data_IF_879835602494
#
_entry.id   IF_879835602494
#
_cell.length_a   1.000
_cell.length_b   1.000
_cell.length_c   1.000
_cell.angle_alpha   90.00
_cell.angle_beta   90.00
_cell.angle_gamma   90.00
#
_symmetry.space_group_name_H-M   'P 1'
#
loop_
_entity.id
_entity.type
_entity.pdbx_description
1 polymer ?
#
# COMPACT_ATOMS: atom_id res chain seq x y z
N UNK A 1 -8.40 35.92 28.85
CA UNK A 1 -7.66 36.01 27.60
C UNK A 1 -7.48 34.89 27.28
N UNK A 2 -8.01 34.03 26.75
CA UNK A 2 -8.17 32.30 26.59
C UNK A 2 -6.38 33.08 25.06
N UNK A 3 -5.88 31.79 25.52
CA UNK A 3 -4.03 32.43 24.79
C UNK A 3 -4.23 31.48 23.15
N UNK A 4 -4.62 32.33 22.17
CA UNK A 4 -4.86 31.71 21.16
C UNK A 4 -3.63 30.90 20.80
N UNK A 5 -3.87 28.97 20.65
CA UNK A 5 -2.72 28.28 20.51
C UNK A 5 -2.74 28.75 18.94
N UNK A 6 -1.08 29.37 18.90
CA UNK A 6 -0.55 29.50 17.26
C UNK A 6 -0.74 29.07 16.62
N UNK A 7 -1.05 28.90 15.44
CA UNK A 7 -1.19 27.78 14.11
C UNK A 7 0.73 27.59 14.25
N UNK A 8 0.50 25.80 14.14
CA UNK A 8 2.08 25.43 13.93
C UNK A 8 2.67 26.62 12.68
N UNK A 9 3.73 26.86 12.34
CA UNK A 9 4.58 28.05 11.98
C UNK A 9 5.11 26.34 10.72
N UNK A 10 4.86 26.20 9.27
CA UNK A 10 5.20 25.52 7.73
C UNK A 10 6.77 25.75 7.97
N UNK A 11 7.46 24.47 8.10
CA UNK A 11 8.59 24.30 8.09
C UNK A 11 8.90 22.93 7.45
N UNK A 12 9.98 23.39 6.33
CA UNK A 12 10.14 22.61 4.97
C UNK A 12 11.55 21.40 5.94
N UNK A 13 12.33 22.31 6.31
CA UNK A 13 13.02 21.24 7.65
C UNK A 13 12.33 19.73 7.64
N UNK A 14 11.70 20.33 8.83
CA UNK A 14 10.33 19.45 9.56
C UNK A 14 9.70 18.99 8.98
N UNK A 15 9.27 19.00 7.81
CA UNK A 15 8.64 17.87 6.79
C UNK A 15 9.82 17.19 6.23
N UNK A 16 10.82 17.44 5.74
CA UNK A 16 11.94 16.34 4.76
C UNK A 16 12.24 15.09 6.03
N UNK A 17 12.68 16.17 7.54
CA UNK A 17 12.92 14.97 8.49
C UNK A 17 11.68 14.07 8.71
N UNK A 18 10.43 14.43 8.84
CA UNK A 18 9.18 14.07 8.89
C UNK A 18 9.39 13.02 7.75
N UNK A 19 9.27 12.82 6.37
CA UNK A 19 9.61 12.10 5.28
C UNK A 19 10.89 11.00 5.43
N UNK A 20 11.49 11.39 6.28
CA UNK A 20 12.22 10.01 6.54
C UNK A 20 12.23 9.18 6.93
N UNK A 21 10.79 9.00 7.76
CA UNK A 21 10.24 7.78 8.33
C UNK A 21 9.72 7.10 7.40
N UNK A 22 9.70 7.24 6.32
CA UNK A 22 9.42 6.69 5.52
C UNK A 22 10.74 5.36 4.92
N UNK A 23 12.01 5.43 5.09
CA UNK A 23 12.86 4.76 4.52
C UNK A 23 12.97 3.70 5.22
N UNK A 24 12.53 3.55 6.33
CA UNK A 24 12.19 2.44 7.33
C UNK A 24 11.60 1.87 6.88
N UNK A 25 10.28 2.23 6.79
CA UNK A 25 9.09 1.45 5.71
C UNK A 25 9.33 0.79 4.53
N UNK A 26 10.13 1.80 3.31
CA UNK A 26 10.29 0.76 1.89
C UNK A 26 11.53 -0.25 2.61
N UNK A 27 12.40 0.03 3.42
CA UNK A 27 13.46 -0.54 3.64
C UNK A 27 12.67 -2.46 4.20
N UNK A 28 12.00 -2.00 5.29
CA UNK A 28 11.50 -3.14 5.70
C UNK A 28 9.95 -3.59 4.95
N UNK A 29 9.21 -3.14 4.02
CA UNK A 29 8.63 -3.62 2.58
C UNK A 29 9.55 -4.59 2.11
N UNK A 30 10.25 -4.01 1.36
CA UNK A 30 11.07 -4.45 -0.07
C UNK A 30 12.04 -6.26 1.18
N UNK A 31 12.55 -5.87 2.17
CA UNK A 31 12.98 -7.06 2.86
C UNK A 31 12.12 -8.52 2.97
N UNK A 32 10.50 -8.03 3.13
CA UNK A 32 9.51 -9.17 3.25
C UNK A 32 8.77 -9.68 1.92
N UNK A 33 8.58 -8.59 1.06
CA UNK A 33 7.79 -8.82 0.14
C UNK A 33 8.52 -9.61 -0.82
N UNK A 34 9.25 -8.72 -1.38
CA UNK A 34 10.20 -8.89 -2.40
C UNK A 34 11.58 -10.60 -1.49
N UNK A 35 12.39 -9.92 -0.66
CA UNK A 35 13.61 -10.77 -0.64
C UNK A 35 13.20 -12.19 0.05
N UNK A 36 11.93 -11.81 1.44
CA UNK A 36 12.58 -13.31 2.11
C UNK A 36 10.97 -14.29 1.19
N UNK A 37 10.36 -13.16 0.15
CA UNK A 37 9.09 -14.17 -0.12
C UNK A 37 10.06 -14.82 -1.27
N UNK A 38 10.93 -14.37 -2.21
CA UNK A 38 11.73 -15.36 -3.02
C UNK A 38 12.39 -16.57 -2.29
N UNK A 39 13.29 -16.74 -1.09
CA UNK A 39 13.88 -16.91 -0.27
C UNK A 39 13.10 -18.28 -0.20
N UNK A 40 11.93 -17.93 0.27
CA UNK A 40 10.80 -18.99 1.05
C UNK A 40 10.55 -20.16 -0.33
N UNK A 41 10.12 -19.40 -1.34
CA UNK A 41 9.25 -20.24 -2.16
C UNK A 41 10.73 -20.63 -3.20
N UNK A 42 11.97 -19.64 -3.73
CA UNK A 42 12.47 -20.65 -4.47
C UNK A 42 13.92 -21.29 -4.19
N UNK A 43 14.45 -20.74 -2.66
CA UNK A 43 15.67 -21.51 -2.34
C UNK A 43 15.12 -22.43 -1.29
N UNK A 44 13.36 -22.40 -0.97
CA UNK A 44 13.54 -23.35 0.27
C UNK A 44 12.30 -24.39 -0.28
N UNK A 45 11.94 -23.50 -1.48
CA UNK A 45 11.14 -24.36 -2.28
C UNK A 45 9.55 -25.15 -1.53
N UNK A 46 9.17 -23.89 -0.89
CA UNK A 46 7.81 -24.00 -0.07
C UNK A 46 6.61 -23.11 -1.36
N UNK A 47 5.91 -23.73 -1.08
CA UNK A 47 4.27 -23.60 -1.93
C UNK A 47 4.66 -22.10 -2.01
N UNK A 48 4.00 -21.13 -2.70
CA UNK A 48 3.83 -19.96 -2.33
C UNK A 48 2.69 -19.47 -1.75
N UNK A 49 1.28 -20.45 -1.71
CA UNK A 49 0.52 -20.22 -1.07
C UNK A 49 0.22 -19.60 0.58
N UNK A 50 1.03 -20.66 1.49
CA UNK A 50 0.85 -19.71 2.40
C UNK A 50 2.11 -19.01 2.85
N UNK A 51 3.31 -18.85 1.56
CA UNK A 51 3.94 -17.49 1.91
C UNK A 51 3.30 -16.19 1.42
N UNK A 52 2.54 -16.28 0.59
CA UNK A 52 1.19 -15.08 0.09
C UNK A 52 0.75 -14.69 0.97
N UNK A 53 -0.03 -15.89 2.06
CA UNK A 53 -0.97 -15.52 3.39
C UNK A 53 -0.57 -15.11 3.93
N UNK A 54 0.92 -15.59 4.03
CA UNK A 54 2.06 -14.51 5.68
C UNK A 54 1.88 -12.95 5.57
N UNK A 55 2.18 -12.82 3.67
CA UNK A 55 2.70 -11.23 3.12
C UNK A 55 1.23 -10.87 3.31
N UNK A 56 -0.31 -11.28 3.07
CA UNK A 56 -1.17 -10.78 2.65
C UNK A 56 -2.07 -10.16 4.45
N UNK A 57 -1.41 -11.05 5.41
CA UNK A 57 -2.44 -11.00 7.01
C UNK A 57 -2.20 -9.26 7.11
N UNK A 58 -1.08 -8.53 6.60
CA UNK A 58 -1.52 -7.20 7.44
C UNK A 58 -2.68 -6.32 6.44
N UNK A 59 -2.66 -7.14 5.23
CA UNK A 59 -4.02 -5.78 4.65
C UNK A 59 -5.15 -6.86 5.01
N UNK A 60 -5.08 -7.98 5.15
CA UNK A 60 -6.36 -9.17 5.65
C UNK A 60 -6.45 -8.36 7.34
N UNK A 61 -5.35 -7.77 8.03
CA UNK A 61 -5.63 -7.08 9.11
C UNK A 61 -5.95 -5.70 9.28
N UNK A 62 -6.26 -4.76 8.37
CA UNK A 62 -6.83 -3.58 7.81
C UNK A 62 -7.97 -2.79 8.99
N UNK A 63 -8.77 -3.67 9.23
CA UNK A 63 -10.00 -3.29 9.90
C UNK A 63 -9.32 -2.36 11.01
N UNK A 64 -8.01 -3.40 11.73
CA UNK A 64 -7.05 -2.89 13.21
C UNK A 64 -6.89 -1.57 12.51
N UNK A 65 -6.15 -0.80 11.22
CA UNK A 65 -5.98 0.58 11.13
C UNK A 65 -7.04 1.55 11.51
N UNK A 66 -8.03 1.09 11.33
CA UNK A 66 -9.39 2.21 11.61
C UNK A 66 -9.67 2.02 13.33
N UNK A 67 -9.36 0.82 14.11
CA UNK A 67 -9.23 1.21 15.30
C UNK A 67 -8.29 1.54 15.99
N UNK A 68 -6.82 1.34 15.46
CA UNK A 68 -5.99 2.16 16.07
C UNK A 68 -5.60 4.09 15.78
N UNK A 69 -6.06 4.22 14.80
CA UNK A 69 -6.48 5.57 14.44
C UNK A 69 -7.60 6.23 15.18
N UNK A 70 -8.44 5.50 15.71
CA UNK A 70 -9.78 6.21 16.57
C UNK A 70 -8.90 5.91 18.13
N UNK A 71 -8.30 5.05 18.41
CA UNK A 71 -7.96 4.56 20.09
C UNK A 71 -6.77 5.94 20.04
N UNK A 72 -5.99 5.81 19.65
CA UNK A 72 -4.76 7.30 19.04
C UNK A 72 -5.53 8.74 19.72
N UNK A 73 -6.46 8.78 18.97
CA UNK A 73 -7.77 10.14 19.22
C UNK A 73 -8.02 10.23 20.36
N UNK A 74 -8.71 9.72 21.23
CA UNK A 74 -9.34 9.56 21.99
C UNK A 74 -8.68 8.87 23.44
N UNK A 75 -7.00 8.00 23.14
CA UNK A 75 -7.06 7.43 24.39
C UNK A 75 -5.16 7.80 24.72
N UNK A 76 -4.73 8.79 25.24
CA UNK A 76 -3.33 8.75 25.19
C UNK A 76 -2.94 8.28 25.73
N UNK A 77 -1.44 7.82 25.37
CA UNK A 77 -0.24 6.18 26.02
C UNK A 77 0.77 7.46 25.84
N UNK A 78 1.47 6.71 27.39
CA UNK A 78 2.60 7.67 27.60
C UNK A 78 2.55 9.14 27.55
N UNK A 79 1.76 9.54 28.00
CA UNK A 79 1.36 11.11 27.92
C UNK A 79 1.61 11.99 26.78
N UNK A 80 1.83 10.82 25.24
CA UNK A 80 1.16 11.45 24.11
C UNK A 80 0.05 11.00 23.21
N UNK A 81 -0.37 11.63 22.32
CA UNK A 81 -1.55 10.96 21.68
C UNK A 81 -1.17 10.13 20.32
N UNK A 82 -0.20 10.50 19.87
CA UNK A 82 0.01 10.11 18.31
C UNK A 82 1.86 9.18 18.49
N UNK A 83 2.35 10.18 19.17
CA UNK A 83 3.81 9.39 18.80
C UNK A 83 4.36 7.76 19.55
N UNK A 84 3.51 7.78 20.49
CA UNK A 84 3.18 6.34 21.81
C UNK A 84 2.52 5.53 21.00
N UNK A 85 1.68 5.33 20.12
CA UNK A 85 1.47 4.38 19.28
C UNK A 85 2.08 4.15 17.87
N UNK A 86 2.86 5.32 17.60
CA UNK A 86 3.40 5.09 16.38
C UNK A 86 4.99 4.41 16.60
N UNK A 87 5.49 4.88 17.82
CA UNK A 87 6.66 4.29 18.29
C UNK A 87 6.69 2.58 19.11
N UNK A 88 5.22 2.41 19.21
CA UNK A 88 4.28 1.00 20.05
C UNK A 88 4.71 0.12 18.48
N UNK A 89 3.82 0.24 17.57
CA UNK A 89 3.81 -0.15 16.19
C UNK A 89 5.06 -0.61 15.85
N UNK A 90 6.26 0.37 15.57
CA UNK A 90 7.23 0.42 14.62
C UNK A 90 8.78 -0.51 15.99
N UNK A 91 8.66 -0.36 17.22
CA UNK A 91 8.84 -1.36 18.15
C UNK A 91 8.52 -2.97 17.97
N UNK A 92 7.26 -3.00 17.76
CA UNK A 92 6.77 -4.67 17.12
C UNK A 92 6.99 -4.96 15.58
N UNK A 93 7.36 -3.86 14.66
CA UNK A 93 7.65 -4.06 13.20
C UNK A 93 9.94 -4.41 13.28
N UNK A 94 9.84 -3.90 14.51
CA UNK A 94 11.54 -4.13 15.01
C UNK A 94 12.09 -5.31 15.26
N UNK A 95 10.90 -5.69 16.16
CA UNK A 95 11.11 -6.93 16.88
C UNK A 95 10.61 -8.15 15.89
N UNK A 96 10.33 -8.01 14.95
CA UNK A 96 9.75 -8.93 13.75
C UNK A 96 10.59 -9.45 13.10
N UNK A 97 11.23 -8.45 12.63
CA UNK A 97 12.57 -8.91 11.94
C UNK A 97 13.97 -10.06 12.20
N UNK A 98 14.21 -10.16 13.53
CA UNK A 98 14.95 -11.12 14.08
C UNK A 98 14.21 -12.43 14.44
N UNK A 99 12.47 -12.52 14.37
CA UNK A 99 11.85 -13.23 14.45
C UNK A 99 11.71 -14.23 13.21
N UNK A 100 12.02 -13.29 11.98
CA UNK A 100 11.89 -13.27 10.87
C UNK A 100 13.29 -14.41 10.16
N UNK A 101 14.31 -13.40 10.55
CA UNK A 101 15.59 -14.31 10.67
C UNK A 101 15.84 -15.56 11.36
N UNK A 102 15.79 -15.92 12.48
CA UNK A 102 15.24 -16.89 12.94
C UNK A 102 14.52 -18.06 12.37
N UNK A 103 13.34 -18.15 11.92
CA UNK A 103 12.34 -18.58 11.10
C UNK A 103 13.13 -18.97 10.08
N UNK A 104 14.22 -18.47 9.59
CA UNK A 104 14.78 -18.61 7.60
C UNK A 104 16.22 -19.71 8.52
N UNK A 105 16.74 -19.33 10.01
CA UNK A 105 17.63 -20.26 10.12
C UNK A 105 17.19 -21.41 10.64
N UNK A 106 15.92 -21.65 10.81
CA UNK A 106 15.68 -23.43 11.06
C UNK A 106 15.10 -23.81 9.32
N UNK A 107 14.43 -22.76 9.02
CA UNK A 107 14.09 -23.65 7.68
C UNK A 107 15.43 -23.67 6.80
N UNK A 108 16.75 -23.49 6.75
CA UNK A 108 17.99 -23.39 6.85
C UNK A 108 18.38 -24.62 6.77
N UNK A 109 18.10 -25.30 8.12
CA UNK A 109 18.63 -26.20 9.00
C UNK A 109 17.73 -28.11 8.24
N UNK A 110 15.96 -27.67 8.28
CA UNK A 110 15.13 -28.26 8.50
C UNK A 110 14.36 -27.65 7.51
N UNK A 111 13.72 -27.65 6.13
CA UNK A 111 12.69 -27.81 5.71
C UNK A 111 11.48 -27.81 5.99
N UNK A 112 11.32 -29.01 7.26
CA UNK A 112 10.10 -29.71 7.68
C UNK A 112 9.80 -28.80 8.92
N UNK A 113 10.69 -27.43 9.74
CA UNK A 113 10.44 -27.02 11.47
C UNK A 113 9.12 -26.52 11.32
N UNK A 114 8.53 -26.88 11.92
CA UNK A 114 7.04 -25.89 12.52
C UNK A 114 7.48 -24.85 13.39
N UNK A 115 8.61 -24.89 14.15
CA UNK A 115 8.78 -23.51 14.66
C UNK A 115 9.15 -22.58 13.64
N UNK A 116 9.98 -22.97 12.83
CA UNK A 116 9.76 -22.24 11.84
C UNK A 116 8.80 -21.51 10.97
N UNK A 117 7.96 -21.91 10.46
CA UNK A 117 6.17 -21.77 10.41
C UNK A 117 5.69 -20.90 11.64
N UNK A 118 5.99 -21.32 12.94
CA UNK A 118 5.65 -20.78 13.62
C UNK A 118 5.98 -19.42 13.88
N UNK A 119 7.38 -19.30 14.05
CA UNK A 119 8.34 -17.92 13.99
C UNK A 119 7.98 -16.84 12.88
N UNK A 120 7.33 -17.53 11.61
CA UNK A 120 7.36 -16.76 10.37
C UNK A 120 5.75 -15.69 10.67
N UNK A 121 4.75 -16.81 11.23
CA UNK A 121 3.82 -16.21 11.30
C UNK A 121 3.86 -15.13 12.26
N UNK A 122 4.35 -15.64 13.61
CA UNK A 122 4.38 -14.41 14.48
C UNK A 122 5.11 -13.24 14.05
N UNK A 123 6.13 -13.78 13.16
CA UNK A 123 6.86 -12.30 12.90
C UNK A 123 5.90 -11.49 11.58
N UNK A 124 5.19 -12.11 11.07
CA UNK A 124 3.97 -11.51 10.09
C UNK A 124 2.98 -10.67 10.95
N UNK A 125 2.32 -11.24 11.82
CA UNK A 125 1.63 -10.83 12.81
C UNK A 125 1.87 -9.40 13.65
N UNK A 126 3.42 -9.50 14.12
CA UNK A 126 3.99 -8.39 15.05
C UNK A 126 4.05 -7.10 13.78
N UNK A 127 4.51 -7.56 12.44
CA UNK A 127 5.11 -6.80 11.72
C UNK A 127 3.28 -6.27 11.26
N UNK A 128 2.40 -6.91 10.68
CA UNK A 128 1.15 -6.46 10.15
C UNK A 128 0.55 -5.28 11.21
N UNK A 129 0.23 -6.01 12.57
CA UNK A 129 -0.03 -5.24 13.79
C UNK A 129 0.73 -3.76 14.01
N UNK A 130 2.23 -3.62 13.95
CA UNK A 130 3.22 -2.69 14.03
C UNK A 130 2.47 -1.66 12.82
N UNK A 131 2.41 -1.94 11.34
CA UNK A 131 2.18 -1.10 10.45
C UNK A 131 0.92 -0.82 10.27
N UNK A 132 -0.18 -1.06 10.76
CA UNK A 132 -1.43 -0.77 11.19
C UNK A 132 -1.44 0.45 12.18
N UNK A 133 -1.35 -0.27 13.54
CA UNK A 133 -1.10 0.31 14.71
C UNK A 133 -0.23 2.02 14.59
N UNK A 134 1.05 1.85 13.78
CA UNK A 134 1.85 3.20 14.09
C UNK A 134 1.04 3.90 12.46
N UNK A 135 0.67 3.69 11.56
CA UNK A 135 0.49 4.30 10.27
C UNK A 135 -0.88 5.37 10.51
N UNK A 136 -2.23 5.09 10.34
CA UNK A 136 -3.18 6.27 10.90
C UNK A 136 -2.51 7.27 11.65
N UNK A 137 -1.91 7.02 12.92
CA UNK A 137 -1.57 7.75 13.84
C UNK A 137 -0.11 8.68 13.03
N UNK A 138 0.53 8.00 12.79
CA UNK A 138 1.63 8.75 11.46
C UNK A 138 1.10 10.25 11.04
N UNK A 139 -0.09 9.46 9.61
CA UNK A 139 -0.51 10.81 8.70
C UNK A 139 -1.35 11.71 9.86
N UNK A 140 -1.78 11.32 10.84
CA UNK A 140 -2.61 12.51 12.10
C UNK A 140 -1.98 12.75 12.54
N UNK A 141 -0.26 12.58 12.68
CA UNK A 141 0.94 13.11 13.72
C UNK A 141 1.74 14.43 12.20
N UNK A 142 1.72 14.06 10.62
CA UNK A 142 1.99 15.00 9.77
C UNK A 142 1.07 15.89 9.69
N UNK A 143 -0.56 15.64 9.89
CA UNK A 143 -1.07 16.42 9.45
C UNK A 143 -1.07 17.45 10.49
N UNK A 144 -1.19 17.20 12.16
CA UNK A 144 -1.21 17.99 13.34
C UNK A 144 0.15 18.84 13.30
N UNK A 145 0.82 18.72 12.47
CA UNK A 145 2.63 19.41 12.41
C UNK A 145 2.63 20.79 11.48
N UNK A 146 1.17 20.79 10.80
CA UNK A 146 1.67 21.24 9.76
C UNK A 146 0.51 22.46 10.05
N UNK A 147 0.28 23.94 9.10
CA UNK A 147 -0.88 24.48 9.02
C UNK A 147 -1.51 24.12 8.11
N UNK A 148 -2.90 24.07 9.05
CA UNK A 148 -3.82 23.82 7.74
C UNK A 148 -4.21 24.24 6.40
N UNK A 149 -3.83 25.32 5.78
CA UNK A 149 -3.32 25.44 4.71
C UNK A 149 -2.61 24.49 3.58
N UNK A 150 -1.62 24.10 4.55
CA UNK A 150 -0.54 23.35 3.95
C UNK A 150 -0.80 21.85 4.58
N UNK A 151 -1.20 21.41 4.86
CA UNK A 151 -1.73 19.95 5.31
C UNK A 151 -2.17 18.97 4.43
N UNK A 152 -2.60 19.00 3.65
CA UNK A 152 -2.75 18.68 2.14
C UNK A 152 -1.29 18.24 1.23
N UNK A 153 -0.53 19.37 1.31
CA UNK A 153 1.11 19.22 0.84
C UNK A 153 1.88 18.02 1.43
N UNK A 154 1.51 18.37 2.44
CA UNK A 154 2.58 17.42 3.54
C UNK A 154 2.68 15.95 3.74
N UNK A 155 0.96 15.86 3.86
CA UNK A 155 0.60 14.52 3.26
C UNK A 155 1.09 14.03 1.66
N UNK A 156 0.61 14.46 1.00
CA UNK A 156 1.22 14.37 -0.29
C UNK A 156 2.94 13.97 -0.86
N UNK A 157 3.49 14.76 -0.06
CA UNK A 157 4.82 14.49 -0.04
C UNK A 157 5.88 14.06 0.91
N UNK A 158 4.93 13.44 1.95
CA UNK A 158 4.99 12.06 2.83
C UNK A 158 4.97 10.86 2.01
N UNK A 159 3.67 11.00 1.08
CA UNK A 159 3.43 9.51 0.72
C UNK A 159 4.33 9.68 -0.81
N UNK A 160 4.25 10.52 -1.56
CA UNK A 160 5.23 10.53 -2.66
C UNK A 160 6.89 10.14 -2.17
N UNK A 161 7.05 10.19 -1.20
CA UNK A 161 8.40 10.48 -0.27
C UNK A 161 8.82 8.75 -0.33
N UNK A 162 7.96 7.79 0.04
CA UNK A 162 7.15 6.62 0.53
C UNK A 162 7.90 5.74 -1.00
N UNK A 163 7.25 6.45 -1.67
CA UNK A 163 7.16 5.90 -3.14
C UNK A 163 8.78 5.83 -3.83
N UNK A 164 9.42 7.21 -3.56
CA UNK A 164 10.36 7.32 -4.08
C UNK A 164 11.69 6.43 -3.23
N UNK A 165 11.06 6.00 -2.02
CA UNK A 165 12.32 5.16 -1.31
C UNK A 165 12.05 3.49 -1.64
N UNK A 166 11.30 3.22 -1.72
CA UNK A 166 10.85 2.09 -2.17
C UNK A 166 11.75 1.14 -3.88
N UNK A 167 12.50 2.00 -4.89
CA UNK A 167 13.22 1.66 -6.15
C UNK A 167 14.55 1.77 -5.10
N UNK A 168 14.69 2.83 -3.99
CA UNK A 168 15.88 2.96 -3.53
C UNK A 168 16.50 2.37 -2.59
N UNK A 169 15.29 1.54 -1.89
CA UNK A 169 15.48 0.33 -0.74
C UNK A 169 16.08 -0.89 -1.64
N UNK A 170 15.12 -1.34 -2.88
CA UNK A 170 15.21 -2.26 -3.70
C UNK A 170 16.72 -2.67 -4.84
N UNK A 171 17.39 -1.36 -4.86
CA UNK A 171 18.37 -1.30 -5.59
C UNK A 171 19.72 -1.39 -4.39
N UNK A 172 19.54 -0.80 -3.52
CA UNK A 172 20.35 -1.11 -2.12
C UNK A 172 20.74 -1.76 -1.84
N UNK A 173 19.37 -2.76 -1.50
CA UNK A 173 19.37 -4.49 -1.10
C UNK A 173 20.03 -5.74 -2.17
N UNK A 174 19.42 -5.13 -3.30
CA UNK A 174 19.91 -5.75 -4.93
C UNK A 174 21.32 -5.66 -4.54
N UNK A 175 22.37 -4.45 -4.29
CA UNK A 175 23.56 -4.55 -4.30
C UNK A 175 24.64 -5.33 -3.29
N UNK A 176 23.86 -5.59 -1.88
CA UNK A 176 23.92 -6.35 -0.51
C UNK A 176 24.29 -7.77 -0.54
N UNK A 177 22.69 -8.15 -1.18
CA UNK A 177 22.57 -9.49 -1.42
C UNK A 177 22.64 -10.24 -2.79
N UNK A 178 23.25 -10.13 -3.54
CA UNK A 178 23.07 -10.67 -5.16
C UNK A 178 22.36 -12.18 -5.09
N UNK A 179 23.53 -13.10 -4.36
CA UNK A 179 22.88 -14.48 -4.16
C UNK A 179 22.95 -14.96 -2.56
N UNK A 180 21.76 -15.75 -2.51
CA UNK A 180 20.94 -16.10 -1.33
C UNK A 180 22.14 -16.97 -0.47
N UNK A 181 22.62 -16.11 1.09
CA UNK A 181 23.43 -16.56 1.97
C UNK A 181 22.36 -16.17 3.24
N UNK A 182 22.52 -17.38 4.48
CA UNK A 182 22.09 -16.81 5.56
C UNK A 182 22.63 -15.35 6.33
N UNK A 183 24.17 -15.13 6.48
CA UNK A 183 24.73 -14.41 6.68
C UNK A 183 24.10 -13.18 6.29
N UNK A 184 24.25 -13.21 4.48
CA UNK A 184 23.57 -12.03 3.96
C UNK A 184 22.42 -10.83 4.07
N UNK A 185 21.35 -12.34 5.12
CA UNK A 185 20.09 -12.13 4.45
C UNK A 185 20.06 -11.42 6.32
N UNK A 186 20.68 -12.07 7.23
CA UNK A 186 20.17 -11.19 8.60
C UNK A 186 21.33 -9.97 8.89
N UNK A 187 22.65 -9.83 7.71
CA UNK A 187 22.90 -8.33 7.92
C UNK A 187 21.83 -7.20 7.10
N UNK A 188 21.03 -8.20 5.75
CA UNK A 188 19.53 -7.05 5.81
C UNK A 188 19.17 -7.00 6.97
N UNK A 189 18.63 -8.01 7.45
CA UNK A 189 17.55 -7.75 9.13
C UNK A 189 18.43 -6.52 9.68
N UNK A 190 19.64 -7.03 10.10
CA UNK A 190 20.15 -5.81 10.93
C UNK A 190 20.37 -4.51 10.69
N UNK A 191 20.61 -4.26 9.21
CA UNK A 191 20.40 -3.48 8.49
C UNK A 191 19.08 -2.19 8.85
N UNK A 192 18.29 -3.41 7.96
CA UNK A 192 16.62 -2.73 8.25
C UNK A 192 16.38 -1.98 9.81
N UNK A 193 16.46 -2.91 10.84
CA UNK A 193 16.24 -2.81 12.33
C UNK A 193 17.03 -1.72 12.50
N UNK A 194 18.38 -1.69 12.45
CA UNK A 194 19.12 -0.43 12.61
C UNK A 194 18.94 0.91 12.02
N UNK A 195 18.76 0.76 10.63
CA UNK A 195 18.81 1.90 9.52
C UNK A 195 17.10 2.46 10.12
N UNK A 196 16.48 1.33 9.58
CA UNK A 196 14.82 1.86 9.96
C UNK A 196 14.09 2.11 11.08
N UNK A 197 15.21 1.55 12.00
CA UNK A 197 14.54 1.88 13.55
C UNK A 197 15.34 3.58 13.89
N UNK A 198 16.58 3.71 13.47
CA UNK A 198 17.07 5.46 13.63
C UNK A 198 16.27 6.12 12.62
N UNK A 199 15.31 6.15 11.57
CA UNK A 199 14.96 7.05 10.95
C UNK A 199 13.31 6.91 11.39
N UNK A 200 12.71 5.93 12.04
CA UNK A 200 11.64 6.03 12.64
C UNK A 200 11.47 6.63 13.85
N UNK A 201 12.74 6.37 15.00
CA UNK A 201 12.61 7.90 15.93
C UNK A 201 13.09 8.88 15.52
N UNK A 202 14.20 9.25 14.88
CA UNK A 202 14.78 10.60 14.23
C UNK A 202 13.36 11.60 13.64
N UNK A 203 12.63 10.60 12.50
CA UNK A 203 11.58 11.56 12.16
C UNK A 203 10.70 12.24 12.53
N UNK A 204 10.26 11.48 14.01
CA UNK A 204 8.63 12.26 14.80
C UNK A 204 9.69 12.20 15.98
N UNK A 205 10.57 12.32 16.71
CA UNK A 205 11.25 12.47 18.13
C UNK A 205 10.41 14.57 18.34
N UNK A 206 10.01 14.46 19.28
CA UNK A 206 9.99 15.93 19.69
C UNK A 206 8.79 16.71 18.50
N UNK A 207 7.96 16.10 17.53
CA UNK A 207 7.35 16.40 16.50
C UNK A 207 5.97 17.01 17.84
N UNK A 208 5.59 15.83 18.56
CA UNK A 208 4.52 16.22 19.10
C UNK A 208 4.60 16.64 20.35
N UNK A 209 3.97 17.88 21.21
CA UNK A 209 4.50 18.27 22.19
C UNK A 209 3.34 17.37 23.49
N UNK A 210 3.99 17.27 24.52
CA UNK A 210 3.37 16.89 25.42
C UNK A 210 1.97 17.46 26.13
N UNK A 211 1.03 17.00 25.06
CA UNK A 211 -0.22 17.79 25.52
C UNK A 211 -0.72 18.16 27.61
N UNK A 212 -1.01 18.53 27.59
CA UNK A 212 -1.63 19.21 28.91
C UNK A 212 -2.97 18.74 28.97
N UNK A 213 -3.68 17.21 29.58
CA UNK A 213 -4.47 16.58 28.75
C UNK A 213 -5.68 16.73 29.64
N UNK A 214 -6.21 17.52 30.39
CA UNK A 214 -6.93 16.94 31.22
C UNK A 214 -7.99 17.50 31.10
N UNK A 215 -8.92 18.25 30.31
CA UNK A 215 -9.93 18.82 28.91
C UNK A 215 -10.38 18.66 27.77
N UNK A 216 -9.89 18.21 27.15
CA UNK A 216 -9.83 17.99 25.83
C UNK A 216 -10.59 16.08 25.78
N UNK A 217 -10.29 15.25 26.48
CA UNK A 217 -10.11 14.26 26.09
C UNK A 217 -11.78 13.36 26.59
N UNK A 218 -13.14 14.61 27.64
CA UNK A 218 -14.21 13.99 27.69
C UNK A 218 -15.00 14.13 26.35
N UNK A 219 -15.03 15.49 26.16
CA UNK A 219 -15.89 15.90 25.04
C UNK A 219 -15.18 15.55 23.47
N UNK A 220 -13.85 14.63 23.14
CA UNK A 220 -13.94 13.62 22.43
C UNK A 220 -14.43 12.51 22.58
N UNK A 221 -14.22 11.86 23.77
CA UNK A 221 -14.86 10.12 23.73
C UNK A 221 -16.55 10.63 23.04
N UNK A 222 -16.96 11.23 24.14
CA UNK A 222 -18.81 11.17 23.32
C UNK A 222 -18.92 11.39 22.34
N UNK A 223 -18.38 12.00 21.14
CA UNK A 223 -18.65 12.81 20.00
C UNK A 223 -18.00 11.54 19.07
N UNK A 224 -16.90 10.89 19.83
CA UNK A 224 -16.18 9.60 19.10
C UNK A 224 -17.36 8.54 18.68
N UNK A 225 -17.46 7.86 20.03
CA UNK A 225 -18.48 6.88 20.39
C UNK A 225 -19.53 6.86 19.59
N UNK A 226 -20.45 8.70 19.60
CA UNK A 226 -21.39 9.01 18.77
C UNK A 226 -21.55 8.89 17.06
N UNK A 227 -20.43 9.24 16.50
CA UNK A 227 -19.29 8.92 15.36
C UNK A 227 -19.72 7.40 14.83
N UNK A 228 -18.96 6.60 15.85
CA UNK A 228 -18.84 4.71 15.55
C UNK A 228 -20.30 3.77 15.58
N UNK A 229 -21.14 4.70 16.38
CA UNK A 229 -22.71 3.94 15.94
C UNK A 229 -23.45 4.80 14.84
N UNK A 230 -22.96 5.99 14.72
CA UNK A 230 -23.65 6.65 13.19
C UNK A 230 -22.96 6.07 12.18
N UNK A 231 -21.89 5.42 12.68
CA UNK A 231 -20.62 4.86 11.32
C UNK A 231 -21.71 3.47 10.36
N UNK A 232 -22.09 2.73 11.47
CA UNK A 232 -22.54 1.36 10.79
C UNK A 232 -23.88 2.29 10.08
N UNK A 233 -24.94 3.16 10.75
CA UNK A 233 -26.08 3.58 10.04
C UNK A 233 -25.82 4.10 8.46
N UNK A 234 -24.70 5.11 8.49
CA UNK A 234 -23.86 5.44 7.33
C UNK A 234 -23.52 4.23 6.46
N UNK A 235 -22.56 3.34 6.89
CA UNK A 235 -22.31 1.93 5.86
C UNK A 235 -23.33 1.71 4.96
N UNK A 236 -24.71 1.37 5.63
CA UNK A 236 -26.18 0.71 5.05
C UNK A 236 -26.54 1.81 4.09
N UNK A 237 -26.67 2.88 4.41
CA UNK A 237 -26.70 3.83 3.30
C UNK A 237 -26.33 3.80 2.04
N UNK A 238 -24.57 3.97 2.43
CA UNK A 238 -23.58 4.33 1.59
C UNK A 238 -24.15 2.43 0.32
N UNK A 239 -24.09 1.62 0.77
CA UNK A 239 -24.36 0.10 0.21
C UNK A 239 -25.70 0.40 -0.30
N UNK A 240 -26.38 1.07 -0.26
CA UNK A 240 -27.72 1.58 -0.81
C UNK A 240 -27.58 1.74 -2.46
N UNK A 241 -26.69 2.50 -2.32
CA UNK A 241 -26.26 3.15 -3.66
C UNK A 241 -25.91 2.71 -4.57
N UNK A 242 -26.39 2.51 -6.00
CA UNK A 242 -25.90 1.14 -6.37
C UNK A 242 -24.38 1.94 -7.19
N UNK A 243 -24.28 3.16 -7.20
CA UNK A 243 -23.43 3.77 -8.02
C UNK A 243 -21.95 3.54 -7.33
N UNK A 244 -22.10 3.44 -5.55
CA UNK A 244 -21.65 3.59 -4.91
C UNK A 244 -20.95 2.02 -4.56
N UNK A 245 -22.13 0.98 -4.87
CA UNK A 245 -21.57 -0.28 -5.05
C UNK A 245 -21.14 -0.35 -6.18
N UNK A 246 -21.33 -0.12 -7.22
CA UNK A 246 -20.44 -0.29 -8.79
C UNK A 246 -18.89 0.43 -8.48
N UNK A 247 -18.89 1.27 -7.64
CA UNK A 247 -17.27 1.79 -7.34
C UNK A 247 -16.78 0.99 -6.53
N UNK A 248 -17.04 0.37 -5.36
CA UNK A 248 -16.41 -0.38 -4.55
C UNK A 248 -16.03 -1.58 -5.56
N UNK A 249 -16.87 -2.42 -6.52
CA UNK A 249 -16.73 -3.59 -7.39
C UNK A 249 -15.86 -2.99 -8.03
N UNK A 250 -15.47 -1.73 -8.86
CA UNK A 250 -14.38 -1.30 -9.70
C UNK A 250 -13.38 -1.52 -8.77
N UNK A 251 -13.06 -0.46 -7.29
CA UNK A 251 -11.57 -0.79 -6.99
C UNK A 251 -11.40 -1.97 -6.59
N UNK A 252 -12.75 -3.13 -6.51
CA UNK A 252 -12.18 -4.20 -5.63
C UNK A 252 -11.63 -5.13 -6.88
N UNK A 253 -11.94 -5.14 -8.24
CA UNK A 253 -11.64 -5.77 -8.97
C UNK A 253 -10.23 -5.39 -9.94
N UNK A 254 -9.75 -3.90 -9.78
CA UNK A 254 -8.38 -3.03 -10.10
C UNK A 254 -7.61 -3.50 -9.21
N UNK A 255 -7.87 -3.79 -7.90
CA UNK A 255 -6.94 -3.45 -6.70
C UNK A 255 -6.04 -4.85 -6.70
N UNK A 256 -7.54 -5.88 -6.68
CA UNK A 256 -7.08 -7.39 -7.05
C UNK A 256 -6.03 -7.58 -8.03
N UNK A 257 -6.41 -7.17 -9.20
CA UNK A 257 -5.56 -7.51 -10.50
C UNK A 257 -4.52 -6.99 -10.78
N UNK A 258 -4.21 -5.52 -9.68
CA UNK A 258 -3.06 -4.82 -9.68
C UNK A 258 -2.11 -5.17 -8.56
N UNK A 259 -3.04 -6.45 -8.01
CA UNK A 259 -1.63 -6.46 -6.53
C UNK A 259 -1.79 -8.32 -6.03
N UNK A 260 -2.11 -9.43 -7.15
CA UNK A 260 -1.85 -10.29 -7.19
C UNK A 260 -0.45 -10.99 -7.43
N UNK A 261 0.08 -10.22 -8.36
CA UNK A 261 1.25 -10.34 -8.71
C UNK A 261 2.53 -10.19 -7.89
N UNK A 262 1.94 -9.40 -6.58
CA UNK A 262 2.94 -8.98 -5.43
C UNK A 262 3.64 -10.15 -4.55
N UNK A 263 3.22 -11.16 -4.37
CA UNK A 263 3.75 -13.00 -4.24
C UNK A 263 4.45 -13.54 -5.09
N UNK A 264 4.23 -13.10 -6.69
CA UNK A 264 4.79 -14.27 -7.10
C UNK A 264 5.62 -13.50 -8.19
N UNK A 265 6.04 -12.12 -8.32
CA UNK A 265 6.94 -11.68 -9.46
C UNK A 265 8.15 -11.80 -9.33
N UNK A 266 8.89 -12.31 -7.70
CA UNK A 266 9.98 -12.33 -7.57
C UNK A 266 10.40 -13.60 -7.93
N UNK A 267 9.79 -14.84 -7.72
CA UNK A 267 9.44 -16.14 -8.00
C UNK A 267 9.51 -16.58 -9.02
N UNK A 268 8.92 -15.62 -10.39
CA UNK A 268 8.21 -15.54 -11.45
C UNK A 268 9.77 -15.26 -12.12
N UNK A 269 10.47 -14.25 -11.93
CA UNK A 269 12.11 -14.21 -12.04
C UNK A 269 13.04 -15.16 -12.11
N UNK A 270 12.82 -16.15 -10.85
CA UNK A 270 14.01 -16.93 -10.38
C UNK A 270 13.29 -18.48 -11.40
N UNK A 271 12.40 -18.92 -10.66
CA UNK A 271 11.64 -19.84 -11.81
C UNK A 271 11.48 -20.05 -13.49
N UNK A 272 11.26 -19.41 -13.95
CA UNK A 272 11.18 -19.03 -15.72
C UNK A 272 12.18 -18.60 -15.94
N UNK A 273 13.30 -17.80 -15.55
CA UNK A 273 13.79 -16.49 -16.03
C UNK A 273 15.29 -16.80 -15.51
N UNK A 274 15.38 -17.83 -14.57
CA UNK A 274 16.45 -18.23 -14.23
C UNK A 274 17.45 -16.98 -13.46
N UNK A 275 16.64 -15.54 -12.81
CA UNK A 275 17.35 -14.43 -12.00
C UNK A 275 18.22 -14.49 -10.64
N UNK A 276 18.71 -13.66 -10.52
CA UNK A 276 19.15 -13.55 -9.32
C UNK A 276 18.46 -13.11 -8.15
N UNK A 277 18.78 -13.49 -6.96
CA UNK A 277 17.68 -12.75 -6.23
C UNK A 277 18.11 -11.43 -6.41
N UNK A 278 18.94 -10.53 -6.72
CA UNK A 278 20.28 -9.07 -6.93
C UNK A 278 18.98 -9.03 -8.06
N UNK A 279 18.81 -9.71 -9.28
CA UNK A 279 17.71 -8.73 -10.17
C UNK A 279 16.58 -9.00 -9.99
N UNK A 280 15.69 -9.80 -9.40
CA UNK A 280 14.73 -10.05 -9.26
C UNK A 280 13.98 -8.84 -7.93
N UNK A 281 14.42 -8.88 -7.12
CA UNK A 281 14.69 -7.38 -5.87
C UNK A 281 14.70 -5.96 -6.78
N UNK A 282 15.33 -5.87 -8.07
CA UNK A 282 14.97 -4.90 -8.59
C UNK A 282 13.95 -4.53 -9.16
N UNK A 283 13.16 -5.43 -9.55
CA UNK A 283 11.74 -5.76 -10.29
C UNK A 283 10.94 -4.47 -9.80
N UNK A 284 10.87 -4.83 -8.24
CA UNK A 284 10.43 -3.10 -7.86
C UNK A 284 11.04 -2.19 -8.09
N UNK A 285 12.31 -2.12 -8.70
CA UNK A 285 12.52 -0.49 -8.72
C UNK A 285 12.29 -0.12 -9.77
N UNK A 286 11.89 -1.03 -10.81
CA UNK A 286 11.50 -0.75 -12.33
C UNK A 286 10.27 -0.13 -12.02
N UNK A 287 9.40 -0.86 -11.82
CA UNK A 287 7.81 -0.37 -11.79
C UNK A 287 7.25 0.54 -10.86
N UNK A 288 7.96 0.69 -9.83
CA UNK A 288 7.62 1.93 -8.97
C UNK A 288 8.56 2.96 -8.96
N UNK A 289 9.27 2.44 -9.56
CA UNK A 289 10.52 4.08 -10.14
C UNK A 289 9.51 5.00 -10.91
N UNK A 290 9.04 3.81 -12.18
CA UNK A 290 8.21 4.71 -13.10
C UNK A 290 6.71 5.27 -12.69
N UNK A 291 6.23 4.51 -11.79
CA UNK A 291 5.17 4.97 -10.96
C UNK A 291 4.72 6.13 -10.22
N UNK A 292 6.53 6.48 -9.60
CA UNK A 292 7.15 7.60 -8.53
C UNK A 292 6.91 8.86 -9.89
N UNK A 293 7.69 8.78 -10.75
CA UNK A 293 7.99 9.20 -12.13
C UNK A 293 6.68 10.21 -12.92
N UNK A 294 5.71 8.91 -12.78
CA UNK A 294 4.53 9.40 -13.85
C UNK A 294 3.52 10.11 -12.48
N UNK A 295 4.00 10.02 -11.62
CA UNK A 295 2.95 10.65 -10.03
C UNK A 295 3.53 12.07 -9.87
N UNK A 296 4.78 12.14 -10.10
CA UNK A 296 4.99 13.75 -9.91
C UNK A 296 4.69 14.47 -11.47
N UNK A 297 5.19 13.66 -12.53
CA UNK A 297 4.80 14.66 -13.77
C UNK A 297 3.31 14.28 -13.75
N UNK A 298 2.11 13.75 -13.53
CA UNK A 298 0.72 13.65 -13.63
C UNK A 298 0.15 15.07 -12.71
N UNK A 299 0.92 14.99 -11.69
CA UNK A 299 0.86 16.15 -10.02
C UNK A 299 0.90 17.31 -11.00
N UNK A 300 2.03 17.77 -11.59
CA UNK A 300 2.71 18.73 -12.29
C UNK A 300 1.32 19.26 -13.77
N UNK A 301 1.12 18.22 -14.70
CA UNK A 301 0.52 18.61 -15.89
C UNK A 301 -0.85 18.88 -15.57
N UNK A 302 -1.84 18.00 -14.42
CA UNK A 302 -3.47 18.11 -14.38
C UNK A 302 -3.56 18.91 -13.10
N UNK A 303 -2.42 19.60 -12.86
CA UNK A 303 -2.41 20.53 -11.44
C UNK A 303 -4.01 21.43 -11.41
N UNK A 304 -4.19 22.03 -12.61
CA UNK A 304 -5.55 22.23 -12.84
C UNK A 304 -6.75 21.67 -13.37
N UNK A 305 -6.54 20.67 -13.63
CA UNK A 305 -7.73 19.72 -14.17
C UNK A 305 -8.70 19.42 -12.86
N UNK A 306 -10.27 19.32 -13.01
CA UNK A 306 -10.81 19.00 -12.07
C UNK A 306 -11.27 17.66 -11.92
N UNK A 307 -11.18 17.35 -10.43
CA UNK A 307 -11.12 15.86 -10.20
C UNK A 307 -12.41 14.89 -10.76
N UNK A 308 -13.35 15.44 -11.42
CA UNK A 308 -14.13 15.08 -11.74
C UNK A 308 -13.78 14.51 -13.35
N UNK A 309 -12.80 15.38 -13.58
CA UNK A 309 -12.34 15.17 -15.00
C UNK A 309 -11.01 13.65 -15.27
N UNK A 310 -11.06 13.07 -14.05
CA UNK A 310 -9.99 11.92 -14.34
C UNK A 310 -10.08 10.64 -14.59
N UNK A 311 -11.56 10.69 -14.64
CA UNK A 311 -11.82 9.28 -15.36
C UNK A 311 -11.14 9.26 -16.36
N UNK A 312 -11.45 9.46 -17.79
CA UNK A 312 -10.51 9.31 -18.73
C UNK A 312 -8.51 8.46 -18.70
N UNK A 313 -8.22 9.48 -17.78
CA UNK A 313 -6.80 9.32 -17.42
C UNK A 313 -6.82 7.95 -16.18
N UNK A 314 -7.61 7.31 -15.49
CA UNK A 314 -7.87 6.16 -14.65
C UNK A 314 -7.67 4.99 -15.90
N UNK A 315 -8.96 5.17 -16.77
CA UNK A 315 -8.79 4.02 -18.08
C UNK A 315 -7.97 3.83 -18.88
N UNK A 316 -7.05 5.01 -19.00
CA UNK A 316 -5.74 5.12 -19.75
C UNK A 316 -5.08 4.68 -18.58
N UNK A 317 -4.24 4.74 -17.64
CA UNK A 317 -3.68 3.38 -16.70
C UNK A 317 -4.27 2.58 -16.71
N UNK A 318 -5.62 2.06 -16.56
CA UNK A 318 -5.22 0.52 -16.22
C UNK A 318 -5.32 -0.07 -17.56
N UNK A 319 -5.08 0.64 -18.83
CA UNK A 319 -5.45 -0.16 -19.82
C UNK A 319 -3.86 -0.34 -20.56
N UNK A 320 -2.92 0.55 -20.07
CA UNK A 320 -1.77 0.74 -19.96
C UNK A 320 -0.96 -0.37 -19.21
N UNK A 321 -1.73 -0.44 -17.49
CA UNK A 321 -1.21 -1.75 -17.08
C UNK A 321 -1.58 -2.99 -17.73
N UNK A 322 -3.11 -2.96 -17.86
CA UNK A 322 -3.11 -4.10 -18.60
C UNK A 322 -1.88 -5.00 -19.75
N UNK A 323 -2.16 -3.95 -20.34
CA UNK A 323 -0.77 -4.00 -21.36
C UNK A 323 0.46 -4.87 -20.83
N UNK A 324 1.09 -4.34 -19.98
CA UNK A 324 2.25 -4.59 -19.16
C UNK A 324 1.92 -6.21 -18.57
N UNK A 325 1.03 -6.05 -18.19
CA UNK A 325 0.61 -7.67 -17.48
C UNK A 325 0.19 -8.60 -18.68
N UNK A 326 -0.28 -8.40 -19.62
CA UNK A 326 -0.07 -9.31 -20.71
C UNK A 326 1.41 -9.22 -21.65
N UNK A 327 1.88 -7.94 -21.58
CA UNK A 327 3.55 -8.41 -21.56
C UNK A 327 4.53 -9.55 -20.89
N UNK A 328 4.41 -9.12 -19.28
CA UNK A 328 4.89 -10.54 -18.10
C UNK A 328 4.12 -11.78 -18.82
N UNK A 329 2.94 -11.69 -18.93
CA UNK A 329 2.54 -13.32 -19.50
C UNK A 329 3.00 -13.53 -20.91
N UNK A 330 3.07 -13.08 -21.69
CA UNK A 330 4.42 -13.35 -22.92
C UNK A 330 6.01 -13.82 -22.36
N UNK A 331 6.15 -12.60 -21.59
CA UNK A 331 7.41 -12.79 -21.26
C UNK A 331 7.63 -14.70 -20.52
N UNK A 332 6.97 -14.91 -19.56
CA UNK A 332 6.67 -15.95 -19.02
C UNK A 332 6.78 -16.75 -19.78
N UNK A 333 5.46 -17.36 -20.96
CA UNK A 333 5.69 -18.39 -22.01
C UNK A 333 6.89 -18.32 -22.87
N UNK A 334 7.10 -17.31 -23.57
CA UNK A 334 8.87 -17.12 -24.26
C UNK A 334 9.85 -17.50 -23.27
N UNK A 335 10.32 -17.06 -22.07
CA UNK A 335 11.22 -17.03 -21.45
C UNK A 335 12.58 -16.15 -21.87
N UNK A 336 11.92 -15.08 -22.65
CA UNK A 336 12.77 -14.03 -22.91
C UNK A 336 12.79 -12.87 -21.84
N UNK A 337 14.06 -13.05 -20.91
CA UNK A 337 14.86 -12.03 -20.24
C UNK A 337 14.45 -11.01 -20.19
N UNK A 338 14.92 -10.55 -21.27
CA UNK A 338 14.79 -8.74 -21.76
C UNK A 338 13.67 -8.30 -21.63
N UNK A 339 12.77 -9.20 -21.93
CA UNK A 339 11.33 -8.32 -21.87
C UNK A 339 11.22 -7.89 -20.68
N UNK A 340 10.92 -8.68 -19.52
CA UNK A 340 10.78 -8.71 -18.21
C UNK A 340 11.02 -6.94 -17.58
N UNK A 341 11.71 -6.73 -17.92
CA UNK A 341 12.22 -5.15 -17.71
C UNK A 341 11.48 -3.71 -18.28
N UNK A 342 11.29 -4.08 -19.79
CA UNK A 342 10.10 -3.25 -20.15
C UNK A 342 8.83 -3.55 -19.79
N UNK A 343 8.32 -4.49 -20.20
CA UNK A 343 6.79 -4.84 -19.46
C UNK A 343 6.60 -4.56 -18.23
N UNK A 344 7.63 -4.38 -16.56
CA UNK A 344 7.57 -3.96 -15.29
C UNK A 344 7.71 -2.20 -15.36
N UNK A 345 8.31 -1.71 -16.58
CA UNK A 345 8.22 -0.23 -16.99
C UNK A 345 6.87 0.26 -17.54
N UNK A 346 6.38 -0.46 -18.45
CA UNK A 346 4.97 0.11 -18.92
C UNK A 346 3.62 -0.47 -17.50
N UNK A 347 4.24 -1.80 -17.26
CA UNK A 347 2.92 -1.70 -15.51
C UNK A 347 3.04 -0.40 -14.62
N UNK A 348 3.93 -0.08 -14.26
CA UNK A 348 4.50 1.48 -13.83
C UNK A 348 4.04 2.19 -14.13
N UNK A 349 3.92 2.62 -15.39
CA UNK A 349 4.04 3.63 -15.89
C UNK A 349 2.45 4.00 -16.07
N UNK A 350 1.56 2.97 -16.31
CA UNK A 350 -0.16 2.41 -16.26
C UNK A 350 -0.44 2.54 -14.60
N UNK A 351 0.26 2.17 -13.63
CA UNK A 351 -0.45 2.36 -12.44
C UNK A 351 0.03 3.76 -11.73
N UNK A 352 1.21 4.30 -12.47
CA UNK A 352 1.21 6.00 -11.89
C UNK A 352 -0.19 6.89 -12.20
N UNK A 353 -0.51 6.95 -13.93
CA UNK A 353 -1.69 7.05 -14.04
C UNK A 353 -2.76 6.71 -13.25
N UNK A 354 -2.93 5.64 -13.13
CA UNK A 354 -4.38 4.79 -12.40
C UNK A 354 -4.23 5.55 -10.95
N UNK A 355 -2.79 5.41 -10.32
CA UNK A 355 -2.95 6.00 -8.52
C UNK A 355 -3.28 7.26 -8.65
N UNK A 356 -2.76 8.02 -9.50
CA UNK A 356 -3.15 9.37 -9.27
C UNK A 356 -4.40 10.03 -9.66
N UNK A 357 -5.12 8.86 -10.85
CA UNK A 357 -6.49 9.62 -11.04
C UNK A 357 -7.73 8.85 -9.96
N UNK A 358 -7.11 7.27 -9.70
CA UNK A 358 -8.18 6.88 -8.48
C UNK A 358 -8.18 7.67 -6.99
N UNK A 359 -7.41 8.30 -6.64
CA UNK A 359 -7.15 9.24 -5.17
C UNK A 359 -7.87 10.76 -5.44
N UNK A 360 -7.86 11.10 -7.29
CA UNK A 360 -9.18 12.33 -7.31
C UNK A 360 -10.51 11.22 -7.19
N UNK A 361 -10.89 10.64 -7.86
CA UNK A 361 -12.15 9.52 -7.78
C UNK A 361 -12.57 9.22 -6.91
N UNK A 362 -11.85 8.92 -5.40
CA UNK A 362 -12.18 8.48 -4.48
C UNK A 362 -12.19 9.67 -3.12
N UNK A 363 -12.22 10.46 -3.76
CA UNK A 363 -12.61 11.98 -2.88
C UNK A 363 -13.98 12.59 -4.00
N UNK A 364 -14.18 12.24 -5.48
CA UNK A 364 -15.48 12.65 -5.82
C UNK A 364 -16.50 11.92 -5.33
N UNK A 365 -16.25 10.81 -5.11
CA UNK A 365 -17.31 9.48 -4.66
C UNK A 365 -17.58 9.33 -3.47
N UNK A 366 -17.09 10.71 -2.73
CA UNK A 366 -16.99 11.14 -1.39
C UNK A 366 -18.36 12.08 -0.68
N UNK A 367 -18.79 11.70 0.22
CA UNK A 367 -20.36 13.04 0.46
C UNK A 367 -19.62 13.56 1.58
N UNK A 368 -19.47 14.91 1.78
CA UNK A 368 -19.24 15.94 2.48
C UNK A 368 -19.57 15.90 3.92
N UNK A 369 -21.08 15.43 3.89
CA UNK A 369 -21.50 14.80 5.02
C UNK A 369 -21.21 13.72 5.92
N UNK A 370 -20.54 12.96 4.91
CA UNK A 370 -19.86 11.36 5.79
C UNK A 370 -18.85 11.04 5.09
N UNK A 371 -17.81 11.59 4.83
CA UNK A 371 -16.59 11.97 4.26
C UNK A 371 -15.95 10.85 4.98
N UNK A 372 -15.74 10.77 6.18
CA UNK A 372 -14.74 9.61 7.28
C UNK A 372 -15.89 8.11 6.91
N UNK A 373 -16.55 8.34 6.78
CA UNK A 373 -17.27 6.35 6.17
C UNK A 373 -17.02 6.23 4.87
N UNK A 374 -16.67 6.93 3.89
CA UNK A 374 -16.94 7.23 2.74
C UNK A 374 -15.33 6.85 2.06
N UNK A 375 -14.54 7.23 2.95
CA UNK A 375 -13.37 6.97 2.94
C UNK A 375 -12.09 5.77 3.38
N UNK A 376 -13.36 5.72 4.63
CA UNK A 376 -12.88 4.42 5.86
C UNK A 376 -13.31 3.12 4.27
N UNK A 377 -14.51 2.96 3.82
CA UNK A 377 -14.77 2.12 3.41
C UNK A 377 -14.05 1.65 1.96
N UNK A 378 -13.28 3.31 1.39
CA UNK A 378 -12.88 2.75 -0.11
C UNK A 378 -11.10 2.58 0.16
N UNK A 379 -11.01 2.80 1.76
CA UNK A 379 -9.64 2.38 2.34
C UNK A 379 -9.32 0.86 2.70
N UNK A 380 -10.10 0.50 3.55
CA UNK A 380 -10.87 -1.38 3.77
C UNK A 380 -11.01 -2.06 2.65
N UNK A 381 -11.92 -1.50 1.35
CA UNK A 381 -11.82 -2.42 0.16
C UNK A 381 -10.61 -2.30 -0.27
N UNK A 382 -9.70 -1.55 -0.57
CA UNK A 382 -8.70 -1.37 -1.84
C UNK A 382 -7.93 -2.72 -0.59
N UNK A 383 -7.55 -2.25 0.78
CA UNK A 383 -6.45 -3.08 1.29
C UNK A 383 -6.74 -4.43 1.71
N UNK A 384 -8.07 -4.89 2.07
CA UNK A 384 -8.54 -6.29 1.82
C UNK A 384 -8.44 -6.85 0.37
N UNK A 385 -8.77 -6.43 -0.36
CA UNK A 385 -8.93 -6.99 -1.86
C UNK A 385 -7.25 -6.86 -2.33
N UNK A 386 -6.53 -6.17 -1.84
CA UNK A 386 -4.98 -6.46 -2.01
C UNK A 386 -4.98 -7.30 -1.29
N UNK A 387 -5.19 -7.82 0.15
CA UNK A 387 -4.73 -8.48 0.74
C UNK A 387 -4.98 -10.28 0.48
N UNK A 388 -6.34 -10.36 -0.23
CA UNK A 388 -6.80 -11.09 -1.30
C UNK A 388 -6.45 -11.87 -2.61
N UNK A 389 -5.57 -10.48 -3.27
CA UNK A 389 -4.78 -10.61 -4.44
C UNK A 389 -3.44 -11.23 -4.04
N UNK A 390 -2.55 -11.02 -3.05
CA UNK A 390 -1.79 -11.45 -2.96
C UNK A 390 -1.54 -13.02 -2.34
N UNK A 391 -2.70 -13.42 -1.23
CA UNK A 391 -3.09 -14.64 -1.20
C UNK A 391 -3.73 -15.62 -2.65
N UNK A 392 -4.43 -14.95 -3.35
CA UNK A 392 -5.16 -15.52 -4.64
C UNK A 392 -3.47 -16.23 -5.78
N UNK A 393 -3.24 -14.92 -5.63
CA UNK A 393 -1.76 -14.70 -6.44
C UNK A 393 -0.63 -15.73 -6.15
N UNK A 394 -0.91 -16.42 -5.06
CA UNK A 394 0.29 -17.51 -4.36
C UNK A 394 -0.49 -18.88 -4.70
N UNK A 395 -1.64 -18.88 -4.02
CA UNK A 395 -2.68 -20.05 -4.32
C UNK A 395 -2.69 -20.64 -5.92
N UNK A 396 -3.03 -19.66 -7.01
CA UNK A 396 -3.22 -19.79 -8.13
C UNK A 396 -2.00 -20.75 -9.34
N UNK A 397 -0.74 -19.69 -8.19
CA UNK A 397 0.61 -20.67 -8.91
C UNK A 397 0.75 -21.74 -8.34
N UNK A 398 0.31 -22.24 -7.47
CA UNK A 398 0.60 -23.74 -6.92
C UNK A 398 -0.67 -24.09 -7.15
N UNK A 399 -1.43 -23.87 -7.68
CA UNK A 399 -2.71 -25.02 -8.23
C UNK A 399 -2.78 -24.94 -9.67
N UNK A 400 -2.15 -24.19 -10.22
CA UNK A 400 -1.61 -24.26 -11.85
C UNK A 400 -0.54 -24.95 -12.15
N UNK A 401 0.63 -24.82 -11.29
CA UNK A 401 1.55 -25.66 -11.63
C UNK A 401 1.29 -27.05 -11.49
N UNK A 402 0.26 -27.26 -9.86
CA UNK A 402 0.03 -28.66 -9.76
C UNK A 402 -0.40 -29.14 -11.09
N UNK A 403 -1.46 -28.41 -11.75
CA UNK A 403 -2.16 -28.68 -13.17
C UNK A 403 -1.27 -28.98 -14.48
N UNK A 404 -0.38 -28.13 -14.68
CA UNK A 404 0.44 -27.76 -15.70
C UNK A 404 1.65 -28.28 -15.97
N UNK A 405 2.55 -28.60 -14.43
CA UNK A 405 3.36 -29.30 -14.47
C UNK A 405 4.80 -28.12 -15.05
N UNK A 406 4.09 -26.62 -15.07
CA UNK A 406 5.25 -26.02 -15.39
C UNK A 406 4.90 -24.78 -15.36
N UNK A 407 6.08 -24.53 -14.57
CA UNK A 407 5.80 -22.54 -14.41
C UNK A 407 5.83 -21.69 -14.96
N UNK A 408 6.06 -21.33 -16.38
CA UNK A 408 5.68 -20.84 -17.51
C UNK A 408 4.37 -20.79 -17.94
N UNK A 409 3.93 -21.45 -18.01
CA UNK A 409 2.26 -21.80 -17.89
C UNK A 409 1.37 -21.29 -16.81
N UNK A 410 2.12 -21.20 -15.80
CA UNK A 410 1.65 -21.03 -14.58
C UNK A 410 1.56 -19.42 -14.19
N UNK A 411 2.71 -18.94 -14.34
CA UNK A 411 2.79 -17.58 -14.08
C UNK A 411 2.12 -16.72 -15.66
N UNK A 412 2.34 -17.28 -16.89
CA UNK A 412 1.68 -16.63 -17.94
C UNK A 412 0.24 -16.88 -17.70
N UNK A 413 -0.92 -18.04 -17.22
CA UNK A 413 -1.86 -17.54 -17.00
C UNK A 413 -2.52 -16.54 -15.88
N UNK A 414 -1.47 -16.80 -15.18
CA UNK A 414 -1.85 -15.68 -13.93
C UNK A 414 -2.15 -13.99 -14.36
N UNK A 415 -0.78 -13.61 -15.20
CA UNK A 415 -0.61 -12.28 -15.40
C UNK A 415 -1.52 -11.95 -16.58
N UNK A 416 -1.88 -12.93 -17.30
CA UNK A 416 -3.04 -13.23 -18.21
C UNK A 416 -4.34 -12.64 -17.27
N UNK A 417 -4.49 -13.03 -16.45
CA UNK A 417 -5.68 -13.48 -15.73
C UNK A 417 -5.74 -11.84 -15.24
N UNK A 418 -4.74 -11.26 -14.84
CA UNK A 418 -4.11 -10.04 -14.00
C UNK A 418 -4.75 -8.97 -15.12
N UNK A 419 -4.21 -9.21 -15.92
CA UNK A 419 -4.56 -8.29 -17.36
C UNK A 419 -5.67 -8.17 -18.05
N UNK A 420 -6.11 -8.89 -18.11
CA UNK A 420 -7.86 -9.48 -17.85
C UNK A 420 -9.13 -8.44 -17.06
N UNK A 421 -8.28 -8.99 -15.67
CA UNK A 421 -8.98 -8.26 -15.00
C UNK A 421 -8.82 -6.83 -14.76
N UNK A 422 -7.63 -5.80 -15.04
CA UNK A 422 -7.68 -4.56 -15.51
C UNK A 422 -8.49 -3.91 -16.51
N UNK A 423 -8.63 -4.76 -17.57
CA UNK A 423 -9.74 -4.57 -19.02
C UNK A 423 -10.79 -4.29 -18.50
N UNK A 424 -11.47 -5.44 -17.34
CA UNK A 424 -12.42 -5.49 -16.86
C UNK A 424 -12.92 -4.59 -15.86
N UNK A 425 -12.22 -3.90 -14.86
CA UNK A 425 -12.16 -2.86 -14.42
C UNK A 425 -12.21 -1.44 -15.23
N UNK A 426 -11.85 -1.46 -16.80
CA UNK A 426 -12.03 0.18 -16.99
C UNK A 426 -13.53 -0.40 -17.71
N UNK A 427 -14.44 -1.41 -17.87
CA UNK A 427 -15.80 -1.41 -18.24
C UNK A 427 -16.29 -0.96 -16.91
N UNK A 428 -16.32 -1.33 -15.73
CA UNK A 428 -16.45 -1.22 -14.47
C UNK A 428 -16.91 0.15 -14.24
N UNK A 429 -15.48 1.09 -14.09
CA UNK A 429 -15.43 2.24 -14.02
C UNK A 429 -16.36 2.78 -14.83
N UNK A 430 -16.37 2.12 -16.33
CA UNK A 430 -16.98 3.17 -17.05
C UNK A 430 -18.68 3.75 -17.27
N UNK A 431 -19.04 1.96 -16.36
CA UNK A 431 -20.42 2.50 -15.32
C UNK A 431 -21.08 3.03 -14.49
N UNK A 432 -19.59 3.54 -13.46
CA UNK A 432 -19.99 4.26 -12.45
C UNK A 432 -20.65 6.15 -13.14
N UNK A 433 -21.66 6.37 -12.55
CA UNK A 433 -21.96 7.79 -13.24
C UNK A 433 -21.26 8.17 -11.72
N UNK A 434 -20.00 8.91 -11.98
CA UNK A 434 -19.05 9.81 -11.11
C UNK A 434 -19.63 11.05 -10.90
N UNK A 435 -19.93 11.61 -11.97
CA UNK A 435 -20.56 13.55 -12.36
C UNK A 435 -22.19 13.07 -11.85
N UNK A 436 -23.05 12.23 -12.22
CA UNK A 436 -24.29 11.72 -11.19
C UNK A 436 -24.18 12.12 -10.12
N UNK A 437 -23.09 11.10 -9.29
CA UNK A 437 -23.14 11.14 -7.51
C UNK A 437 -22.35 12.59 -7.39
N UNK A 438 -21.71 12.78 -7.83
CA UNK A 438 -21.01 14.63 -7.59
C UNK A 438 -22.12 15.71 -7.70
N UNK A 439 -22.74 15.92 -8.73
CA UNK A 439 -24.15 16.41 -8.58
C UNK A 439 -24.83 16.10 -7.41
N UNK A 440 -25.42 15.19 -7.40
CA UNK A 440 -26.54 14.96 -6.07
C UNK A 440 -25.94 14.95 -5.19
N UNK A 441 -24.71 15.06 -4.38
CA UNK A 441 -23.92 15.04 -3.18
C UNK A 441 -23.43 16.58 -3.49
N UNK A 442 -24.00 17.16 -4.18
CA UNK A 442 -23.79 18.96 -4.04
C UNK A 442 -22.81 19.21 -3.97
N UNK A 443 -21.64 18.73 -4.96
CA UNK A 443 -20.14 18.85 -5.41
C UNK A 443 -20.29 20.00 -6.23
N UNK A 444 -20.80 19.18 -7.38
CA UNK A 444 -20.87 20.29 -8.40
C UNK A 444 -22.20 20.73 -8.93
N UNK A 445 -22.30 21.89 -9.59
CA UNK A 445 -23.40 22.54 -9.52
C UNK A 445 -24.03 21.61 -11.21
N UNK A 446 -25.54 21.28 -11.50
CA UNK A 446 -25.81 20.77 -12.52
C UNK A 446 -25.69 21.89 -14.07
N UNK A 447 -24.93 23.09 -13.90
CA UNK A 447 -24.29 23.64 -14.91
C UNK A 447 -22.61 23.10 -15.27
N UNK A 448 -22.59 22.91 -14.37
CA UNK A 448 -21.15 22.24 -14.51
C UNK A 448 -20.88 21.18 -14.44
N UNK A 449 -22.15 20.12 -14.52
CA UNK A 449 -22.05 18.88 -14.40
C UNK A 449 -22.43 18.32 -16.63
N UNK A 450 -23.25 19.22 -16.54
CA UNK A 450 -23.31 19.60 -17.94
C UNK A 450 -21.90 19.57 -19.36
N UNK A 451 -21.56 20.34 -18.56
CA UNK A 451 -19.95 21.53 -19.14
C UNK A 451 -19.24 20.00 -18.96
N UNK A 452 -19.00 19.36 -17.86
CA UNK A 452 -18.23 18.69 -17.38
C UNK A 452 -18.13 17.14 -18.71
N UNK A 453 -19.74 16.42 -18.92
CA UNK A 453 -19.54 15.55 -19.41
C UNK A 453 -20.09 16.24 -20.88
N UNK A 454 -19.83 17.26 -21.36
CA UNK A 454 -19.81 17.55 -22.99
C UNK A 454 -18.56 17.33 -22.91
N UNK A 455 -17.47 17.86 -21.98
CA UNK A 455 -15.91 17.48 -22.61
C UNK A 455 -15.02 16.31 -22.22
N UNK A 456 -15.76 14.96 -21.85
CA UNK A 456 -15.67 14.09 -21.76
C UNK A 456 -15.87 12.65 -22.86
#
# INVERSE_FOLDING_TARGET
MMNESSEPRFSWWLLLRICTFQIGSAMGDILVTSIWNRIMIVNFGFPALPVGLLIALRYLLSPLSLYAGFRSDTTPFLGMRRTSYIWLGRALMVISFPLLGFSVTLFNNSRNDSLGWALALLSFLLYGTGTLLSGSPFFALVRDAMPKARQGLALSVVETALILFFPIAAISFSLLLQDYSLVGFWELIAITALVGGFFWVFAIAGVEKRAILHKAVEHTQEKTRAQFQEFHGTLAKIWQDPRARAFMLFLAVATFSAWAQDAILEPFGAEVLNATIAQTTRYSSYWQGATALVLIIAAYVWRKRRPEQQTPIAKIGLAIMGLGMAWLALTSLTGIRWMVNPALLVFGVGFGFYTFSAFQLLVVMTSDKAAGAYLGLWTVTILLTRGVGIFMGGALRDGLYALTQSHALAYGIIFGLEGLGLFVSILLLARVNIIGFARDTGRISATDAQVITADL
#
